data_IF_069820742962
#
_entry.id   IF_069820742962
#
_cell.length_a   1.000
_cell.length_b   1.000
_cell.length_c   1.000
_cell.angle_alpha   90.00
_cell.angle_beta   90.00
_cell.angle_gamma   90.00
#
_symmetry.space_group_name_H-M   'P 1'
#
loop_
_entity.id
_entity.type
_entity.pdbx_description
1 polymer ?
#
# COMPACT_ATOMS: atom_id res chain seq x y z
N UNK A 1 22.16 20.66 -8.62
CA UNK A 1 22.04 18.84 -9.06
C UNK A 1 20.65 19.20 -9.58
N UNK A 2 20.49 19.15 -11.06
CA UNK A 2 19.42 18.38 -12.27
C UNK A 2 18.74 17.51 -11.40
N UNK A 3 17.46 17.85 -11.55
CA UNK A 3 16.54 16.61 -11.08
C UNK A 3 16.42 16.18 -12.50
N UNK A 4 16.84 15.33 -13.65
CA UNK A 4 16.49 14.82 -14.41
C UNK A 4 14.93 14.19 -13.93
N UNK A 5 13.91 14.32 -14.62
CA UNK A 5 12.76 13.22 -14.49
C UNK A 5 12.77 13.14 -16.20
N UNK A 6 12.70 12.10 -16.48
CA UNK A 6 12.77 11.08 -17.50
C UNK A 6 11.42 11.10 -18.06
N UNK A 7 11.00 11.73 -18.92
CA UNK A 7 9.59 11.92 -19.43
C UNK A 7 8.18 13.01 -18.36
N UNK A 8 8.43 13.94 -18.09
CA UNK A 8 7.32 15.09 -18.51
C UNK A 8 6.51 15.03 -19.49
N UNK A 9 4.95 14.75 -19.61
CA UNK A 9 4.19 15.61 -20.21
C UNK A 9 4.46 16.75 -20.21
N UNK A 10 4.60 17.42 -21.03
CA UNK A 10 4.83 18.98 -21.28
C UNK A 10 3.12 19.94 -21.95
N UNK A 11 2.33 20.21 -20.55
CA UNK A 11 1.25 20.66 -21.05
C UNK A 11 1.25 22.48 -21.11
N UNK A 12 1.07 22.79 -22.15
CA UNK A 12 1.68 24.42 -22.11
C UNK A 12 0.14 25.40 -22.57
N UNK A 13 -0.49 25.58 -21.88
CA UNK A 13 -1.30 26.26 -21.55
C UNK A 13 -1.43 27.56 -21.57
N UNK A 14 -2.00 28.45 -22.37
CA UNK A 14 -2.04 30.45 -22.18
C UNK A 14 -3.40 30.81 -21.68
N UNK A 15 -3.03 31.68 -20.15
CA UNK A 15 -4.16 31.94 -19.32
C UNK A 15 -3.77 33.93 -20.07
N UNK A 16 -4.79 34.49 -20.77
CA UNK A 16 -4.30 35.95 -21.19
C UNK A 16 -3.02 35.93 -21.85
N UNK A 17 -1.89 36.43 -21.36
CA UNK A 17 -0.17 37.08 -21.47
C UNK A 17 0.49 36.05 -20.77
N UNK A 18 0.13 34.94 -20.29
CA UNK A 18 0.92 34.30 -19.57
C UNK A 18 0.99 32.68 -20.11
N UNK A 19 2.14 32.32 -20.55
CA UNK A 19 2.21 30.59 -20.93
C UNK A 19 2.51 30.18 -19.61
N UNK A 20 2.09 29.01 -19.24
CA UNK A 20 1.71 28.16 -18.04
C UNK A 20 2.12 26.70 -18.65
N UNK A 21 3.58 26.51 -18.13
CA UNK A 21 4.20 25.00 -18.52
C UNK A 21 3.80 24.19 -17.26
N UNK A 22 2.54 22.72 -17.40
CA UNK A 22 2.61 22.35 -16.24
C UNK A 22 2.98 21.29 -16.87
N UNK A 23 4.09 20.68 -15.95
CA UNK A 23 4.72 19.06 -16.02
C UNK A 23 3.74 18.26 -14.91
N UNK A 24 3.83 17.12 -15.79
CA UNK A 24 3.12 15.77 -15.32
C UNK A 24 3.62 15.06 -15.69
N UNK A 25 3.93 13.86 -14.47
CA UNK A 25 5.00 12.79 -14.49
C UNK A 25 3.73 11.31 -14.82
N UNK A 26 2.59 11.65 -15.08
CA UNK A 26 1.63 10.43 -15.41
C UNK A 26 1.46 10.58 -17.17
N UNK A 27 1.98 9.69 -17.74
CA UNK A 27 1.75 9.66 -19.06
C UNK A 27 0.60 9.15 -19.77
N UNK A 28 -0.53 8.32 -18.88
CA UNK A 28 -1.82 7.89 -18.70
C UNK A 28 -2.51 8.33 -19.96
N UNK A 29 -3.30 7.71 -21.11
CA UNK A 29 -3.97 8.33 -21.74
C UNK A 29 -5.35 7.86 -21.19
N UNK A 30 -6.86 9.13 -21.77
CA UNK A 30 -7.66 8.76 -21.35
C UNK A 30 -8.30 7.37 -21.30
N UNK A 31 -8.42 6.91 -22.73
CA UNK A 31 -8.31 5.63 -22.78
C UNK A 31 -7.70 4.21 -21.75
N UNK A 32 -6.25 4.15 -21.65
CA UNK A 32 -5.92 3.78 -20.36
C UNK A 32 -6.06 4.07 -19.19
N UNK A 33 -6.18 5.23 -18.73
CA UNK A 33 -6.76 5.32 -17.32
C UNK A 33 -8.48 4.77 -17.30
N UNK A 34 -9.00 5.13 -18.13
CA UNK A 34 -10.13 4.12 -18.08
C UNK A 34 -10.17 2.77 -18.16
N UNK A 35 -9.52 1.98 -18.67
CA UNK A 35 -9.41 0.90 -18.69
C UNK A 35 -8.90 0.06 -17.38
N UNK A 36 -7.64 0.69 -16.72
CA UNK A 36 -7.18 0.36 -16.08
C UNK A 36 -8.39 0.58 -14.57
N UNK A 37 -9.36 1.66 -14.87
CA UNK A 37 -10.28 2.06 -13.55
C UNK A 37 -11.48 0.75 -13.48
N UNK A 38 -11.91 0.48 -15.10
CA UNK A 38 -12.12 -0.94 -15.25
C UNK A 38 -12.28 -1.85 -15.32
N UNK A 39 -10.94 -2.48 -14.96
CA UNK A 39 -10.29 -3.50 -14.58
C UNK A 39 -10.39 -3.47 -13.23
N UNK A 40 -10.08 -2.47 -12.80
CA UNK A 40 -10.03 -2.35 -10.70
C UNK A 40 -11.44 -2.17 -10.31
N UNK A 41 -12.18 -2.12 -11.21
CA UNK A 41 -13.80 -2.29 -10.22
C UNK A 41 -14.28 -3.45 -10.60
N UNK A 42 -13.77 -4.47 -12.07
CA UNK A 42 -13.79 -5.45 -11.93
C UNK A 42 -13.17 -6.68 -11.37
N UNK A 43 -12.49 -6.57 -11.13
CA UNK A 43 -11.18 -7.36 -9.76
C UNK A 43 -11.75 -6.90 -8.58
N UNK A 44 -12.00 -5.88 -8.46
CA UNK A 44 -12.69 -4.98 -7.02
C UNK A 44 -13.79 -5.74 -6.16
N UNK A 45 -14.67 -6.31 -7.47
CA UNK A 45 -15.81 -6.91 -7.09
C UNK A 45 -16.11 -8.01 -6.58
N UNK A 46 -14.92 -8.81 -7.45
CA UNK A 46 -14.77 -10.10 -7.33
C UNK A 46 -13.59 -10.46 -6.20
N UNK A 47 -12.58 -9.39 -6.09
CA UNK A 47 -12.56 -10.06 -4.32
C UNK A 47 -13.05 -9.55 -3.68
N UNK A 48 -14.00 -8.12 -3.60
CA UNK A 48 -14.70 -8.23 -2.55
C UNK A 48 -15.92 -9.54 -2.18
N UNK A 49 -15.89 -10.14 -3.16
CA UNK A 49 -17.07 -11.80 -3.13
C UNK A 49 -15.87 -12.50 -2.31
N UNK A 50 -14.84 -12.90 -2.96
CA UNK A 50 -13.80 -13.66 -1.69
C UNK A 50 -13.61 -13.11 -0.43
N UNK A 51 -13.30 -11.72 -0.57
CA UNK A 51 -13.56 -11.13 0.85
C UNK A 51 -14.36 -11.89 2.17
N UNK A 52 -16.11 -11.83 1.35
CA UNK A 52 -16.98 -12.23 1.88
C UNK A 52 -16.64 -13.52 2.79
N UNK A 53 -16.27 -14.51 1.61
CA UNK A 53 -16.08 -16.20 1.80
C UNK A 53 -15.15 -16.22 2.52
N UNK A 54 -13.73 -15.63 3.00
CA UNK A 54 -12.80 -15.64 3.41
C UNK A 54 -13.03 -15.24 4.79
N UNK A 55 -14.05 -14.18 4.53
CA UNK A 55 -14.59 -13.71 6.60
C UNK A 55 -15.58 -14.79 7.07
N UNK A 56 -16.00 -15.78 6.37
CA UNK A 56 -17.31 -16.82 7.27
C UNK A 56 -15.68 -17.70 7.47
N UNK A 57 -14.61 -17.87 7.26
CA UNK A 57 -14.04 -18.88 7.06
C UNK A 57 -13.02 -18.45 8.18
N UNK A 58 -12.54 -17.45 8.30
CA UNK A 58 -11.40 -16.93 9.02
C UNK A 58 -12.38 -16.26 9.99
N UNK A 59 -13.15 -15.22 10.30
CA UNK A 59 -13.74 -15.25 11.37
C UNK A 59 -13.68 -15.88 12.56
N UNK A 60 -14.34 -16.71 12.65
CA UNK A 60 -14.14 -18.04 13.97
C UNK A 60 -12.70 -18.58 14.48
N UNK A 61 -11.74 -18.47 13.50
CA UNK A 61 -10.17 -18.70 14.13
C UNK A 61 -9.47 -17.44 14.92
N UNK A 62 -10.20 -16.52 13.97
CA UNK A 62 -9.48 -14.72 14.68
C UNK A 62 -10.14 -14.76 15.63
N UNK A 63 -11.28 -14.54 16.26
CA UNK A 63 -12.09 -14.29 17.19
C UNK A 63 -11.77 -15.41 18.53
N UNK A 64 -11.62 -16.59 17.88
CA UNK A 64 -11.41 -17.82 19.13
C UNK A 64 -10.39 -17.62 20.10
N UNK A 65 -9.29 -17.21 19.15
CA UNK A 65 -7.68 -16.52 19.49
C UNK A 65 -7.33 -15.46 20.40
N UNK A 66 -8.17 -14.10 19.44
CA UNK A 66 -8.49 -13.04 19.65
C UNK A 66 -9.67 -12.20 19.57
N UNK A 67 -10.42 -12.45 20.98
CA UNK A 67 -11.99 -12.07 21.04
C UNK A 67 -11.99 -10.27 20.64
N UNK A 68 -13.08 -9.87 19.79
CA UNK A 68 -12.77 -8.27 18.96
C UNK A 68 -13.56 -8.70 17.78
N UNK A 69 -13.22 -7.06 17.26
CA UNK A 69 -13.55 -7.13 15.46
C UNK A 69 -12.43 -8.22 14.79
N UNK A 70 -13.19 -8.49 14.06
CA UNK A 70 -12.51 -8.92 12.78
C UNK A 70 -11.77 -8.32 11.69
N UNK A 71 -12.25 -7.04 11.31
CA UNK A 71 -11.57 -6.21 10.87
C UNK A 71 -10.71 -5.15 11.18
N UNK A 72 -9.49 -4.46 10.71
CA UNK A 72 -8.65 -3.79 10.83
C UNK A 72 -9.07 -2.40 10.15
N UNK A 73 -8.30 -1.20 10.31
CA UNK A 73 -8.20 -0.48 9.49
C UNK A 73 -7.54 0.65 10.16
N UNK A 74 -6.82 1.04 9.34
CA UNK A 74 -5.80 2.22 9.99
C UNK A 74 -6.10 3.02 8.55
N UNK A 75 -5.44 4.22 9.10
CA UNK A 75 -5.12 5.94 8.32
C UNK A 75 -4.00 5.71 7.51
N UNK A 76 -4.35 5.63 6.17
CA UNK A 76 -3.47 5.80 5.29
C UNK A 76 -3.16 7.30 4.26
N UNK A 77 -1.69 7.69 3.56
CA UNK A 77 -1.87 8.49 2.78
C UNK A 77 -1.94 7.78 1.44
N UNK A 78 -3.28 8.13 0.56
CA UNK A 78 -3.10 8.35 -0.90
C UNK A 78 -2.68 9.25 -2.08
N UNK A 79 -3.53 8.97 -3.22
CA UNK A 79 -3.21 9.77 -4.04
C UNK A 79 -3.49 11.49 -3.95
N UNK A 80 -2.53 12.01 -4.05
CA UNK A 80 -1.68 13.39 -4.02
C UNK A 80 -2.48 14.12 -2.39
N UNK A 81 -1.78 13.03 -1.13
CA UNK A 81 -1.56 13.35 0.36
C UNK A 81 -2.94 13.08 0.64
N UNK A 82 -4.22 12.67 0.18
CA UNK A 82 -5.39 12.39 0.68
C UNK A 82 -5.43 11.73 1.35
N UNK A 83 -5.51 11.11 2.36
CA UNK A 83 -6.24 10.47 3.54
C UNK A 83 -7.26 9.37 3.27
N UNK A 84 -7.08 8.02 3.86
CA UNK A 84 -8.26 7.19 3.57
C UNK A 84 -7.90 6.06 4.74
N UNK A 85 -9.06 5.28 5.20
CA UNK A 85 -9.03 4.22 5.63
C UNK A 85 -8.67 2.59 5.22
N UNK A 86 -7.41 2.27 4.89
CA UNK A 86 -7.63 1.23 4.40
C UNK A 86 -7.84 0.21 5.32
N UNK A 87 -8.56 -1.31 4.92
CA UNK A 87 -8.79 -2.18 5.36
C UNK A 87 -8.22 -3.43 5.58
N UNK A 88 -8.01 -4.23 6.63
CA UNK A 88 -7.61 -5.83 6.29
C UNK A 88 -8.36 -6.63 7.28
N UNK A 89 -8.04 -7.89 7.09
CA UNK A 89 -8.27 -8.59 8.51
C UNK A 89 -7.18 -8.37 9.72
N UNK A 90 -7.71 -8.64 10.88
CA UNK A 90 -7.16 -8.62 11.85
C UNK A 90 -5.79 -9.92 12.00
N UNK A 91 -4.89 -9.72 12.00
CA UNK A 91 -3.74 -10.20 12.17
C UNK A 91 -3.10 -10.31 13.18
N UNK A 92 -3.17 -8.79 14.24
CA UNK A 92 -2.78 -8.75 15.46
C UNK A 92 -3.66 -8.68 16.40
N UNK A 93 -2.97 -8.72 17.49
CA UNK A 93 -3.89 -8.58 18.62
C UNK A 93 -4.10 -6.89 18.88
N UNK A 94 -5.38 -6.54 19.62
CA UNK A 94 -5.94 -5.33 19.80
C UNK A 94 -4.69 -4.34 20.29
N UNK A 95 -4.14 -4.13 21.17
CA UNK A 95 -3.30 -3.66 21.55
C UNK A 95 -1.61 -3.66 20.66
N UNK A 96 -1.63 -4.30 19.67
CA UNK A 96 -0.87 -4.23 18.62
C UNK A 96 -0.36 -2.87 18.44
N UNK A 97 -0.35 -1.86 18.50
CA UNK A 97 -0.05 -0.32 17.84
C UNK A 97 0.30 0.40 19.44
N UNK A 98 0.03 0.35 20.60
CA UNK A 98 0.43 0.22 21.49
C UNK A 98 1.62 -0.16 22.00
N UNK A 99 2.13 -1.60 21.83
CA UNK A 99 3.17 -2.12 21.68
C UNK A 99 4.19 -1.86 20.78
N UNK A 100 3.75 -1.24 19.52
CA UNK A 100 4.19 -0.78 18.49
C UNK A 100 5.56 0.33 19.20
N UNK A 101 5.71 0.98 20.00
CA UNK A 101 6.58 2.01 20.23
C UNK A 101 7.46 1.30 21.22
N UNK A 102 7.20 0.33 22.42
CA UNK A 102 8.06 -0.70 22.87
C UNK A 102 9.31 -1.44 22.30
N UNK A 103 8.68 -1.48 20.86
CA UNK A 103 9.01 -2.49 19.96
C UNK A 103 9.76 -1.54 19.14
N UNK A 104 10.45 -0.65 18.62
CA UNK A 104 10.99 0.29 17.73
C UNK A 104 12.53 -0.10 17.97
N UNK A 105 12.86 -0.39 19.11
CA UNK A 105 14.57 -0.46 19.34
C UNK A 105 14.62 -2.30 18.62
N UNK A 106 13.74 -3.21 18.64
CA UNK A 106 13.67 -4.31 17.91
C UNK A 106 13.78 -4.11 15.97
N UNK A 107 13.80 -3.13 15.67
CA UNK A 107 13.24 -2.87 14.23
C UNK A 107 14.36 -3.23 13.12
N UNK A 108 14.07 -4.85 12.52
CA UNK A 108 15.49 -4.40 11.58
C UNK A 108 15.48 -3.66 10.44
N UNK A 109 14.94 -2.84 10.00
CA UNK A 109 15.16 -1.19 9.15
C UNK A 109 15.59 -0.42 10.08
N UNK A 110 17.20 0.41 9.55
CA UNK A 110 17.51 1.13 10.48
C UNK A 110 16.92 3.23 10.07
N UNK A 111 16.82 3.04 8.47
CA UNK A 111 16.06 3.88 8.33
C UNK A 111 14.98 4.95 9.10
N UNK A 112 14.04 3.83 9.41
CA UNK A 112 12.87 4.42 10.28
C UNK A 112 11.80 4.11 9.11
N UNK A 113 11.82 4.26 7.74
CA UNK A 113 10.79 4.37 7.12
C UNK A 113 9.72 3.45 6.74
N UNK A 114 10.12 1.92 7.55
CA UNK A 114 9.40 1.04 7.58
C UNK A 114 9.83 0.33 8.72
N UNK A 115 8.54 -0.49 9.24
CA UNK A 115 8.56 -1.23 10.44
C UNK A 115 8.80 -2.71 10.35
N UNK A 116 9.40 -3.71 10.44
CA UNK A 116 9.60 -4.98 10.68
C UNK A 116 10.36 -5.72 12.27
N UNK A 117 9.72 -6.50 12.07
CA UNK A 117 10.76 -7.76 13.25
C UNK A 117 10.46 -9.19 12.70
N UNK A 118 11.29 -10.00 12.47
CA UNK A 118 10.90 -11.32 12.13
C UNK A 118 10.12 -12.27 12.83
N UNK A 119 9.74 -12.07 14.61
CA UNK A 119 8.95 -12.45 15.17
C UNK A 119 8.06 -11.34 15.63
N UNK A 120 6.84 -10.59 15.30
CA UNK A 120 6.71 -9.85 15.73
C UNK A 120 5.64 -10.70 16.86
N UNK A 121 5.61 -10.30 17.83
CA UNK A 121 5.16 -10.81 19.29
C UNK A 121 3.41 -10.11 19.24
N UNK A 122 3.32 -9.10 18.52
CA UNK A 122 2.09 -8.66 18.76
C UNK A 122 0.66 -9.39 17.43
N UNK A 123 1.25 -10.54 16.75
CA UNK A 123 1.09 -11.26 15.88
C UNK A 123 0.62 -12.57 16.70
N UNK A 124 -1.10 -12.47 16.16
CA UNK A 124 -2.03 -13.69 17.11
C UNK A 124 -1.41 -15.07 16.71
N UNK A 125 -1.20 -15.23 17.71
CA UNK A 125 -0.87 -16.68 17.80
C UNK A 125 0.95 -16.88 17.47
N UNK A 126 1.52 -15.91 17.83
CA UNK A 126 3.02 -15.85 17.70
C UNK A 126 4.16 -16.72 18.78
N UNK A 127 2.96 -16.61 19.68
CA UNK A 127 3.52 -17.59 21.25
C UNK A 127 3.94 -18.77 20.67
N UNK A 128 3.47 -19.43 19.39
CA UNK A 128 3.52 -21.05 19.27
C UNK A 128 5.02 -20.75 18.66
N UNK A 129 6.06 -19.72 18.05
CA UNK A 129 7.00 -19.99 17.46
C UNK A 129 6.55 -19.12 16.41
N UNK A 130 8.33 -18.83 15.93
CA UNK A 130 8.15 -17.81 14.36
C UNK A 130 7.35 -18.44 13.39
N UNK A 131 6.93 -17.54 12.55
CA UNK A 131 5.92 -18.15 11.62
C UNK A 131 4.58 -18.90 11.78
N UNK A 132 4.31 -18.95 13.37
CA UNK A 132 3.22 -19.96 13.69
C UNK A 132 1.99 -18.82 14.27
N UNK A 133 0.94 -19.61 14.06
CA UNK A 133 -0.19 -18.57 14.20
C UNK A 133 -1.05 -18.68 13.19
N UNK A 134 -2.43 -18.09 13.86
CA UNK A 134 -3.53 -17.77 12.92
C UNK A 134 -3.27 -16.00 11.74
N UNK A 135 -2.56 -15.83 12.90
CA UNK A 135 -2.20 -13.98 12.42
C UNK A 135 -1.20 -14.74 11.35
N UNK A 136 0.01 -15.42 11.90
CA UNK A 136 1.11 -15.67 10.65
C UNK A 136 0.63 -15.73 9.37
N UNK A 137 -0.32 -17.03 9.67
CA UNK A 137 -0.57 -17.52 8.13
C UNK A 137 -1.44 -16.84 7.48
N UNK A 138 -2.22 -15.96 7.88
CA UNK A 138 -2.87 -15.06 7.31
C UNK A 138 -2.13 -13.80 6.65
N UNK A 139 -0.92 -13.11 7.03
CA UNK A 139 -0.23 -12.39 7.01
C UNK A 139 1.01 -13.26 5.81
N UNK A 140 1.49 -14.55 5.85
CA UNK A 140 1.96 -15.17 4.75
C UNK A 140 1.23 -14.96 3.31
N UNK A 141 0.11 -16.13 3.33
CA UNK A 141 -0.67 -15.81 2.52
C UNK A 141 -1.10 -14.91 1.60
N UNK A 142 -0.95 -13.20 2.44
CA UNK A 142 -1.31 -12.41 1.95
C UNK A 142 -3.05 -12.45 2.52
N UNK A 143 -4.00 -12.90 2.85
CA UNK A 143 -5.25 -12.77 2.95
C UNK A 143 -5.76 -11.64 3.92
N UNK A 144 -4.86 -11.31 4.52
CA UNK A 144 -5.06 -9.94 5.66
C UNK A 144 -5.23 -8.81 4.33
N UNK A 145 -4.54 -8.98 3.34
CA UNK A 145 -5.09 -7.49 2.39
C UNK A 145 -6.21 -7.80 1.58
N UNK A 146 -7.10 -8.72 1.54
CA UNK A 146 -8.16 -9.03 0.65
C UNK A 146 -9.42 -7.82 0.95
N UNK A 147 -9.73 -7.26 2.30
CA UNK A 147 -10.49 -6.16 2.45
C UNK A 147 -10.29 -5.24 1.95
N UNK A 148 -8.83 -4.89 1.51
CA UNK A 148 -8.31 -4.08 0.60
C UNK A 148 -9.28 -3.78 -0.58
N UNK A 149 -10.11 -5.11 -1.30
CA UNK A 149 -10.46 -4.78 -2.60
C UNK A 149 -11.58 -3.89 -2.04
N UNK A 150 -12.37 -3.80 -1.32
CA UNK A 150 -13.26 -2.67 -0.89
C UNK A 150 -13.00 -1.21 -0.93
N UNK A 151 -11.71 -1.31 -0.52
CA UNK A 151 -10.72 0.37 -0.96
C UNK A 151 -10.66 0.81 -2.48
N UNK A 152 -10.47 -0.63 -3.60
CA UNK A 152 -10.37 -0.53 -4.18
C UNK A 152 -11.76 0.09 -5.77
N UNK A 153 -12.51 -0.89 -5.04
CA UNK A 153 -14.21 -0.09 -5.38
C UNK A 153 -14.16 1.04 -5.25
N UNK A 154 -13.85 1.42 -4.03
CA UNK A 154 -14.51 3.13 -3.56
C UNK A 154 -13.65 3.55 -4.63
N UNK A 155 -12.44 3.52 -4.76
CA UNK A 155 -11.67 4.61 -5.97
C UNK A 155 -10.47 5.03 -4.90
N UNK A 156 -10.66 4.62 -3.63
CA UNK A 156 -9.14 5.18 -2.58
C UNK A 156 -7.93 3.91 -3.29
N UNK A 157 -7.56 3.22 -4.03
CA UNK A 157 -7.01 2.13 -4.35
C UNK A 157 -6.90 1.85 -5.52
N UNK A 158 -5.81 0.75 -6.35
CA UNK A 158 -6.37 0.26 -7.66
C UNK A 158 -5.51 -0.84 -6.75
N UNK A 159 -5.29 -2.09 -8.16
CA UNK A 159 -4.65 -3.03 -7.96
C UNK A 159 -3.23 -3.11 -7.50
N UNK A 160 -2.88 -2.50 -8.66
CA UNK A 160 -1.50 -2.11 -8.69
C UNK A 160 -0.70 -0.76 -8.46
N UNK A 161 0.06 -0.35 -7.82
CA UNK A 161 0.36 0.88 -7.14
C UNK A 161 1.49 1.08 -6.38
N UNK A 162 1.92 2.33 -5.91
CA UNK A 162 2.16 2.26 -4.77
C UNK A 162 2.05 1.96 -3.37
N UNK A 163 2.56 1.59 -2.96
CA UNK A 163 2.49 1.23 -1.14
C UNK A 163 2.16 2.77 -0.36
N UNK A 164 0.90 2.11 -0.11
CA UNK A 164 -0.19 3.60 0.78
C UNK A 164 1.27 3.82 2.49
N UNK A 165 1.74 4.96 2.43
CA UNK A 165 2.46 5.00 3.45
C UNK A 165 1.52 5.30 5.05
N UNK A 166 2.36 4.74 6.41
CA UNK A 166 1.05 5.67 7.27
C UNK A 166 1.50 6.86 7.66
N UNK A 167 1.03 7.47 8.15
CA UNK A 167 0.84 9.14 8.57
C UNK A 167 2.46 9.35 9.29
N UNK A 168 2.78 8.46 10.54
CA UNK A 168 4.16 8.26 10.39
C UNK A 168 5.47 8.70 9.68
N UNK A 169 5.05 7.69 9.16
CA UNK A 169 6.04 7.18 7.53
C UNK A 169 6.03 8.52 6.42
N UNK A 170 4.61 8.75 5.89
CA UNK A 170 4.48 10.15 5.81
C UNK A 170 4.82 11.37 5.76
N UNK A 171 5.25 11.40 7.35
CA UNK A 171 5.78 12.74 7.91
C UNK A 171 7.33 12.79 8.11
N UNK A 172 7.85 11.55 7.72
CA UNK A 172 9.66 11.83 7.73
C UNK A 172 9.94 11.71 6.09
N UNK A 173 9.06 11.80 4.93
CA UNK A 173 8.88 11.42 3.87
C UNK A 173 9.50 12.86 3.18
N UNK A 174 10.58 13.08 2.74
CA UNK A 174 11.23 14.12 1.97
C UNK A 174 10.78 14.75 0.60
N UNK A 175 10.34 15.55 0.02
CA UNK A 175 9.86 15.89 -1.57
C UNK A 175 10.04 14.84 -2.55
N UNK A 176 10.88 14.74 -2.68
CA UNK A 176 11.22 13.64 -3.58
C UNK A 176 10.69 12.13 -3.74
N UNK A 177 10.06 11.42 -2.27
CA UNK A 177 9.50 10.73 -1.75
C UNK A 177 7.94 10.37 -2.25
N UNK A 178 7.34 11.90 -1.77
CA UNK A 178 6.19 12.32 -1.98
C UNK A 178 5.53 11.86 -4.06
N UNK A 179 6.60 12.52 -4.42
CA UNK A 179 6.15 11.79 -6.10
C UNK A 179 5.53 10.30 -5.80
N UNK A 180 5.70 9.74 -5.32
CA UNK A 180 4.76 7.79 -5.25
C UNK A 180 3.44 8.33 -5.36
N UNK A 181 3.09 9.38 -4.64
CA UNK A 181 1.76 9.57 -4.16
C UNK A 181 0.88 10.75 -5.32
N UNK A 182 1.78 10.42 -6.46
CA UNK A 182 1.02 10.87 -7.69
C UNK A 182 -0.49 10.32 -8.80
N UNK A 183 -0.15 8.75 -8.21
CA UNK A 183 -1.03 7.95 -8.52
C UNK A 183 -1.87 7.10 -7.39
N UNK A 184 -3.14 6.35 -7.55
CA UNK A 184 -3.27 5.74 -6.56
C UNK A 184 -2.74 4.90 -6.21
N UNK A 185 -2.25 4.42 -4.32
CA UNK A 185 -1.43 3.48 -4.38
C UNK A 185 -2.27 1.80 -4.42
N UNK A 186 -2.05 0.74 -4.29
CA UNK A 186 -2.00 -0.60 -4.78
C UNK A 186 -2.63 -1.73 -3.85
N UNK A 187 -2.76 -2.14 -4.14
CA UNK A 187 -2.70 -3.72 -3.02
C UNK A 187 -1.34 -4.27 -3.33
N UNK A 188 -1.53 -4.37 -4.83
CA UNK A 188 0.59 -4.70 -4.94
C UNK A 188 1.18 -3.80 -5.29
N UNK A 189 2.17 -3.78 -6.37
CA UNK A 189 3.12 -2.62 -6.81
C UNK A 189 4.84 -3.78 -6.84
N UNK A 190 5.64 -2.98 -7.91
CA UNK A 190 6.20 -3.30 -8.78
C UNK A 190 7.63 -3.70 -7.53
N UNK A 191 7.97 -2.88 -6.28
CA UNK A 191 8.53 -3.20 -5.39
C UNK A 191 8.01 -4.83 -4.69
N UNK A 192 7.19 -4.99 -4.09
CA UNK A 192 6.29 -5.87 -3.89
C UNK A 192 6.72 -7.10 -4.45
N UNK A 193 6.59 -7.13 -6.18
CA UNK A 193 6.95 -8.24 -6.74
C UNK A 193 8.40 -8.35 -7.00
N UNK A 194 9.09 -7.38 -7.05
CA UNK A 194 10.71 -7.52 -7.08
C UNK A 194 11.48 -8.02 -6.12
N UNK A 195 10.76 -8.44 -5.40
CA UNK A 195 11.73 -8.56 -3.99
C UNK A 195 11.24 -8.45 -2.02
N UNK A 196 9.88 -8.23 -2.48
CA UNK A 196 9.54 -7.54 -1.06
C UNK A 196 10.46 -7.68 0.05
N UNK A 197 10.71 -9.09 0.30
CA UNK A 197 11.85 -9.71 1.42
C UNK A 197 13.18 -8.86 1.34
N UNK A 198 13.45 -8.98 0.51
CA UNK A 198 15.28 -8.72 -0.19
C UNK A 198 15.47 -6.98 -0.07
N UNK A 199 14.42 -6.19 -0.21
CA UNK A 199 15.08 -4.80 -0.57
C UNK A 199 14.31 -3.67 0.73
N UNK A 200 15.85 -3.70 1.35
CA UNK A 200 15.42 -3.17 2.59
C UNK A 200 16.14 -1.40 2.69
N UNK A 201 16.41 -1.42 1.21
CA UNK A 201 16.70 0.32 1.16
C UNK A 201 15.25 1.14 0.74
N UNK A 202 14.92 2.27 1.46
CA UNK A 202 13.70 2.58 1.13
C UNK A 202 13.93 3.66 -0.10
N UNK A 203 15.10 3.63 -0.51
CA UNK A 203 15.27 4.73 -1.77
C UNK A 203 15.27 3.54 -2.60
N UNK A 204 15.68 2.42 -3.14
CA UNK A 204 15.21 1.84 -3.98
C UNK A 204 13.86 1.11 -3.76
N UNK A 205 12.71 1.21 -3.07
CA UNK A 205 11.56 1.09 -3.23
C UNK A 205 10.94 2.79 -3.94
N UNK A 206 11.73 3.59 -3.96
CA UNK A 206 11.21 5.40 -4.64
C UNK A 206 11.88 4.72 -5.47
N UNK A 207 12.57 4.29 -6.37
CA UNK A 207 12.83 4.23 -7.64
C UNK A 207 12.39 3.16 -8.37
N UNK A 208 11.98 1.90 -7.73
CA UNK A 208 11.12 0.97 -8.33
C UNK A 208 9.71 1.90 -8.66
N UNK A 209 9.34 1.84 -7.49
CA UNK A 209 7.59 2.89 -7.69
C UNK A 209 7.63 4.16 -8.93
N UNK A 210 8.70 4.97 -8.40
CA UNK A 210 9.13 5.63 -9.49
C UNK A 210 8.98 5.35 -10.89
N UNK A 211 9.28 4.50 -11.34
CA UNK A 211 9.90 3.53 -12.48
C UNK A 211 8.32 3.47 -13.25
N UNK A 212 7.58 2.29 -12.02
CA UNK A 212 6.17 2.12 -12.40
C UNK A 212 5.79 3.08 -12.86
N UNK A 213 5.85 4.76 -12.28
CA UNK A 213 4.71 5.95 -12.83
C UNK A 213 5.25 5.66 -14.14
N UNK A 214 6.33 6.17 -14.43
CA UNK A 214 7.31 6.49 -15.82
C UNK A 214 6.61 5.57 -16.82
N UNK A 215 6.86 4.37 -16.75
CA UNK A 215 6.70 3.22 -17.85
C UNK A 215 5.43 2.70 -17.86
N UNK A 216 4.27 3.03 -17.09
CA UNK A 216 2.90 2.62 -16.32
C UNK A 216 2.04 2.19 -18.04
N UNK A 217 2.06 1.11 -18.50
CA UNK A 217 1.06 0.24 -19.50
C UNK A 217 0.35 -0.70 -19.16
N UNK A 218 -0.68 -0.95 -19.62
CA UNK A 218 -2.15 -2.16 -19.62
C UNK A 218 -1.47 -3.34 -19.59
N UNK A 219 -0.08 -3.19 -19.97
CA UNK A 219 0.47 -4.52 -20.30
C UNK A 219 1.83 -4.87 -19.51
N UNK A 220 2.16 -3.91 -18.42
CA UNK A 220 2.69 -3.87 -17.42
C UNK A 220 2.00 -4.84 -15.96
#
# INVERSE_FOLDING_TARGET
SQYDFPMQKRIVEKFGEFTVVTMTPSILNLREAFAKRLMDIVCGFVGCLLTGIFTVILAPFIWIKSPGPIFFSQMRVGRNGKLFKMYKFRSMYPDAEERKQELLAMNEVEDGYMFKIENDPRIIGSEKGVGKGIGNFIRKTSLDEFPQFFNVLKGDMSLVGTRPPTLDEWEKYEPHHRGRMSIRPGITGMWQVSGRSDVMDFEEVVALDRDYISRWSIGL
#
